data_IF_765851897993
#
_entry.id   IF_765851897993
#
_cell.length_a   1.000
_cell.length_b   1.000
_cell.length_c   1.000
_cell.angle_alpha   90.00
_cell.angle_beta   90.00
_cell.angle_gamma   90.00
#
_symmetry.space_group_name_H-M   'P 1'
#
loop_
_entity.id
_entity.type
_entity.pdbx_description
1 polymer ?
#
# COMPACT_ATOMS: atom_id res chain seq x y z
N UNK A 1 21.32 3.01 0.63
CA UNK A 1 20.97 2.44 2.23
C UNK A 1 19.13 2.71 2.43
N UNK A 2 18.57 1.99 2.69
CA UNK A 2 16.84 1.46 2.80
C UNK A 2 16.60 2.74 4.32
N UNK A 3 16.11 3.37 3.85
CA UNK A 3 15.16 4.57 5.19
C UNK A 3 13.93 3.51 5.59
N UNK A 4 13.33 3.02 6.35
CA UNK A 4 12.19 2.85 6.77
C UNK A 4 11.18 3.93 7.29
N UNK A 5 10.04 4.09 7.09
CA UNK A 5 9.12 5.29 7.56
C UNK A 5 7.99 4.27 8.76
N UNK A 6 7.98 4.86 9.88
CA UNK A 6 7.07 4.41 10.97
C UNK A 6 5.46 4.60 10.54
N UNK A 7 4.63 3.76 10.52
CA UNK A 7 3.64 3.72 10.13
C UNK A 7 2.79 4.07 10.99
N UNK A 8 3.14 4.24 12.42
CA UNK A 8 2.30 4.88 13.04
C UNK A 8 2.53 6.80 12.61
N UNK A 9 3.21 7.08 12.05
CA UNK A 9 3.25 8.21 11.61
C UNK A 9 3.21 8.74 10.23
N UNK A 10 3.46 8.30 9.46
CA UNK A 10 3.13 8.48 8.35
C UNK A 10 2.95 6.86 7.19
N UNK A 11 2.44 7.29 6.30
CA UNK A 11 1.98 6.50 5.22
C UNK A 11 1.83 6.41 3.65
N UNK A 12 1.75 6.11 3.10
CA UNK A 12 2.07 6.15 1.54
C UNK A 12 1.41 6.85 0.89
N UNK A 13 1.77 7.78 -0.03
CA UNK A 13 0.61 8.81 -0.80
C UNK A 13 -0.38 7.74 -1.23
N UNK A 14 -1.38 8.43 -1.46
CA UNK A 14 -2.20 7.70 -2.29
C UNK A 14 -2.88 8.44 -3.13
N UNK A 15 -3.77 7.48 -4.31
CA UNK A 15 -4.08 8.29 -5.49
C UNK A 15 -5.53 7.59 -5.45
N UNK A 16 -6.22 8.56 -6.62
CA UNK A 16 -8.36 7.82 -6.45
C UNK A 16 -8.05 6.96 -7.00
N UNK A 17 -8.71 6.05 -7.37
CA UNK A 17 -9.24 4.97 -8.01
C UNK A 17 -10.61 4.78 -8.65
N UNK A 18 -11.20 4.88 -9.55
CA UNK A 18 -12.63 4.33 -9.40
C UNK A 18 -12.89 3.06 -9.64
N UNK A 19 -13.98 2.29 -9.14
CA UNK A 19 -13.90 0.91 -9.27
C UNK A 19 -16.02 0.91 -9.40
N UNK A 20 -16.04 -0.20 -10.56
CA UNK A 20 -17.29 0.12 -10.25
C UNK A 20 -17.47 -0.28 -11.82
N UNK A 21 -19.38 -0.31 -12.24
CA UNK A 21 -19.90 -0.44 -14.10
C UNK A 21 -20.08 1.09 -13.54
N UNK A 22 -21.03 1.08 -14.91
CA UNK A 22 -21.73 2.10 -15.03
C UNK A 22 -22.71 2.83 -14.49
N UNK A 23 -22.35 3.76 -13.90
CA UNK A 23 -24.05 4.65 -13.02
C UNK A 23 -23.63 3.92 -11.62
N UNK A 24 -22.77 3.34 -11.32
CA UNK A 24 -22.64 3.03 -9.80
C UNK A 24 -21.24 2.42 -9.62
N UNK A 25 -19.79 3.60 -9.98
CA UNK A 25 -19.01 4.11 -9.27
C UNK A 25 -18.51 4.32 -7.73
N UNK A 26 -17.75 4.09 -7.50
CA UNK A 26 -17.03 3.77 -5.94
C UNK A 26 -15.46 4.28 -6.47
N UNK A 27 -15.06 5.39 -5.31
CA UNK A 27 -13.29 5.94 -5.33
C UNK A 27 -13.41 5.20 -4.07
N UNK A 28 -11.86 4.57 -4.87
CA UNK A 28 -11.00 4.08 -3.52
C UNK A 28 -9.49 4.67 -3.80
N UNK A 29 -9.11 4.62 -2.50
CA UNK A 29 -7.77 5.69 -2.60
C UNK A 29 -6.58 4.20 -2.72
N UNK A 30 -5.76 4.43 -3.09
CA UNK A 30 -4.55 3.63 -3.33
C UNK A 30 -3.42 4.08 -3.32
N UNK A 31 -2.09 3.30 -2.55
CA UNK A 31 -0.66 3.81 -3.02
C UNK A 31 -0.16 2.95 -3.83
N UNK A 32 0.58 3.61 -4.50
CA UNK A 32 1.58 2.38 -5.32
C UNK A 32 2.08 1.34 -4.40
N UNK A 33 2.53 0.09 -4.54
CA UNK A 33 3.25 -0.86 -3.92
C UNK A 33 4.42 -0.95 -3.07
N UNK A 34 4.69 -1.16 -1.85
CA UNK A 34 5.45 -0.54 -1.21
C UNK A 34 6.09 -1.70 -0.12
N UNK A 35 6.99 -1.49 -0.02
CA UNK A 35 7.71 -2.45 0.96
C UNK A 35 7.47 -2.61 2.57
N UNK A 36 6.67 -3.88 2.74
CA UNK A 36 6.23 -3.36 4.32
C UNK A 36 7.33 -4.13 5.27
N UNK A 37 7.19 -3.86 7.08
CA UNK A 37 8.09 -4.46 7.66
C UNK A 37 6.88 -5.30 8.79
N UNK A 38 6.59 -6.03 9.26
CA UNK A 38 5.62 -6.41 9.57
C UNK A 38 5.85 -7.10 11.30
N UNK A 39 5.06 -6.63 12.28
CA UNK A 39 5.54 -6.88 13.73
C UNK A 39 6.31 -8.54 14.04
N UNK A 40 5.41 -9.47 13.31
CA UNK A 40 6.70 -10.71 13.02
C UNK A 40 7.72 -10.79 12.42
N UNK A 41 8.27 -9.59 12.34
CA UNK A 41 9.45 -9.63 11.49
C UNK A 41 9.50 -9.84 10.16
N UNK A 42 8.62 -10.09 9.56
CA UNK A 42 8.53 -10.47 7.77
C UNK A 42 8.45 -8.97 7.22
N UNK A 43 9.14 -9.38 6.02
CA UNK A 43 8.53 -7.92 5.05
C UNK A 43 8.11 -8.77 3.77
N UNK A 44 6.99 -7.67 3.26
CA UNK A 44 5.80 -8.26 2.36
C UNK A 44 6.12 -6.94 1.46
N UNK A 45 5.49 -7.05 0.55
CA UNK A 45 4.79 -6.24 -0.55
C UNK A 45 3.44 -5.69 -0.26
N UNK A 46 3.02 -4.51 0.08
CA UNK A 46 1.91 -4.06 0.41
C UNK A 46 1.60 -2.78 -0.78
N UNK A 47 0.28 -2.38 -0.73
CA UNK A 47 -0.74 -1.13 -1.11
C UNK A 47 -0.95 -0.48 0.42
N UNK A 48 -1.36 0.41 0.51
CA UNK A 48 -1.75 1.26 1.35
C UNK A 48 -2.93 1.52 0.75
N UNK A 49 -4.18 1.33 1.61
CA UNK A 49 -5.64 1.47 0.81
C UNK A 49 -6.58 2.62 1.76
N UNK A 50 -7.22 3.21 1.48
CA UNK A 50 -8.23 3.58 2.16
C UNK A 50 -9.56 3.66 1.01
N UNK A 51 -10.69 2.95 1.89
CA UNK A 51 -11.96 3.27 1.25
C UNK A 51 -12.90 3.84 2.09
N UNK A 52 -13.63 4.93 1.67
CA UNK A 52 -14.42 5.87 2.16
C UNK A 52 -15.72 5.04 2.14
N UNK A 53 -15.99 4.25 1.21
CA UNK A 53 -17.56 3.46 2.10
C UNK A 53 -17.81 2.37 2.69
N UNK A 54 -16.58 1.91 2.80
CA UNK A 54 -16.25 1.07 4.21
C UNK A 54 -15.88 1.12 5.31
N UNK A 55 -15.07 2.76 5.01
CA UNK A 55 -14.03 3.07 6.18
C UNK A 55 -13.04 2.06 6.70
N UNK A 56 -12.70 1.37 5.73
CA UNK A 56 -11.14 0.45 5.98
C UNK A 56 -9.81 1.47 5.44
N UNK A 57 -8.90 1.14 6.21
CA UNK A 57 -7.59 2.26 6.13
C UNK A 57 -6.57 0.94 6.67
N UNK A 58 -5.78 0.56 5.57
CA UNK A 58 -4.44 0.15 6.42
C UNK A 58 -4.02 -0.87 5.12
N UNK A 59 -2.55 -1.32 5.22
CA UNK A 59 -2.16 -2.55 4.18
C UNK A 59 -2.44 -3.50 4.25
N UNK A 60 -2.71 -3.61 3.07
CA UNK A 60 -3.23 -4.67 2.26
C UNK A 60 -2.24 -5.39 1.13
N UNK A 61 -2.16 -7.34 1.34
CA UNK A 61 -1.25 -7.54 0.61
C UNK A 61 -2.21 -7.59 -0.61
N UNK A 62 -1.40 -8.55 -1.83
CA UNK A 62 -2.05 -8.62 -2.99
C UNK A 62 -3.23 -9.27 -2.95
N UNK A 63 -3.08 -10.37 -2.16
CA UNK A 63 -3.97 -11.54 -2.26
C UNK A 63 -5.13 -11.41 -0.98
N UNK A 64 -4.97 -9.57 -0.29
CA UNK A 64 -5.97 -9.57 0.10
C UNK A 64 -6.07 -9.59 1.83
N UNK A 65 -4.72 -10.04 2.48
CA UNK A 65 -4.75 -9.92 3.94
C UNK A 65 -4.12 -8.57 4.48
N UNK A 66 -4.22 -8.54 5.82
CA UNK A 66 -4.04 -7.31 6.41
C UNK A 66 -2.93 -7.62 7.35
N UNK A 67 -1.65 -7.51 7.17
CA UNK A 67 -0.80 -7.62 7.97
C UNK A 67 -0.65 -6.51 9.00
N UNK A 68 0.07 -7.07 10.24
CA UNK A 68 -0.11 -5.59 11.22
C UNK A 68 1.33 -5.40 10.82
N UNK A 69 1.46 -4.10 10.36
CA UNK A 69 2.97 -3.58 9.93
C UNK A 69 3.50 -2.06 10.49
N UNK A 70 4.44 -2.97 10.89
CA UNK A 70 4.68 -1.14 11.92
C UNK A 70 5.97 -0.22 11.09
N UNK A 71 6.88 -0.56 9.71
CA UNK A 71 7.61 0.43 9.15
C UNK A 71 7.08 -0.42 7.49
N UNK A 72 7.19 0.91 6.88
CA UNK A 72 7.21 0.77 5.28
C UNK A 72 8.19 1.28 4.92
N UNK A 73 8.80 0.94 3.64
CA UNK A 73 9.40 2.23 2.65
C UNK A 73 8.95 1.85 1.36
N UNK A 74 9.75 2.49 0.24
CA UNK A 74 9.41 3.02 -1.15
C UNK A 74 9.77 1.43 -1.15
N UNK A 75 9.02 0.99 -2.45
CA UNK A 75 10.13 -0.30 -3.39
C UNK A 75 11.48 0.52 -4.33
N UNK A 76 12.74 -0.59 -4.07
CA UNK A 76 13.27 0.00 -4.89
C UNK A 76 13.07 0.07 -6.52
N UNK A 77 13.56 0.88 -7.36
CA UNK A 77 13.39 0.91 -8.80
C UNK A 77 13.98 -0.40 -9.17
N UNK A 78 13.49 -0.80 -10.11
CA UNK A 78 14.14 -1.98 -10.79
C UNK A 78 15.96 -1.17 -11.67
N UNK A 79 16.48 -2.19 -11.79
CA UNK A 79 17.33 -1.32 -12.48
C UNK A 79 16.97 -0.69 -14.43
N UNK A 80 18.01 -0.49 -14.59
CA UNK A 80 17.21 0.44 -15.63
C UNK A 80 17.44 -0.53 -17.03
N UNK A 81 16.44 -0.47 -18.17
CA UNK A 81 16.30 -1.02 -19.13
C UNK A 81 17.54 -0.95 -19.72
N UNK A 82 17.72 -2.41 -19.95
CA UNK A 82 18.98 -2.58 -21.15
C UNK A 82 18.19 -2.97 -22.36
N UNK A 83 18.40 -2.05 -23.49
CA UNK A 83 17.50 -2.29 -24.77
C UNK A 83 18.95 -2.79 -25.67
#
# INVERSE_FOLDING_TARGET
MTVWMDAAWTTPKLRPMEIGTDGDLSTVYLSKPVLVYTAEGEQLVCRYERDPDTGFEGFITEDGAQPTVTHWTTLPKPPGRRT
#
